data_IF_995538825352
#
_entry.id   IF_995538825352
#
_cell.length_a   1.000
_cell.length_b   1.000
_cell.length_c   1.000
_cell.angle_alpha   90.00
_cell.angle_beta   90.00
_cell.angle_gamma   90.00
#
_symmetry.space_group_name_H-M   'P 1'
#
loop_
_entity.id
_entity.type
_entity.pdbx_description
1 polymer ?
#
# COMPACT_ATOMS: atom_id res chain seq x y z
N UNK A 1 -15.86 -37.17 -2.70
CA UNK A 1 -16.68 -36.32 -2.61
C UNK A 1 -16.67 -35.82 -4.16
N UNK A 2 -16.24 -35.67 -5.40
CA UNK A 2 -16.55 -35.41 -6.44
C UNK A 2 -17.22 -35.24 -7.14
N UNK A 3 -17.45 -36.80 -6.84
CA UNK A 3 -18.73 -37.65 -7.70
C UNK A 3 -20.14 -37.09 -7.33
N UNK A 4 -20.72 -36.56 -5.76
CA UNK A 4 -21.52 -35.92 -5.03
C UNK A 4 -21.35 -34.64 -5.46
N UNK A 5 -20.25 -33.99 -5.66
CA UNK A 5 -19.91 -32.61 -6.20
C UNK A 5 -20.85 -31.82 -7.81
N UNK A 6 -20.18 -33.12 -8.82
CA UNK A 6 -20.75 -33.34 -9.93
C UNK A 6 -22.49 -33.62 -9.89
N UNK A 7 -23.04 -34.31 -9.42
CA UNK A 7 -23.73 -34.78 -9.35
C UNK A 7 -25.04 -33.80 -8.77
N UNK A 8 -24.54 -32.85 -7.90
CA UNK A 8 -25.73 -31.47 -7.39
C UNK A 8 -25.43 -30.51 -8.40
N UNK A 9 -24.31 -29.85 -9.11
CA UNK A 9 -23.78 -29.40 -9.75
C UNK A 9 -24.43 -29.29 -11.27
N UNK A 10 -24.96 -30.97 -11.60
CA UNK A 10 -25.59 -31.07 -12.82
C UNK A 10 -27.33 -30.72 -12.59
N UNK A 11 -27.23 -31.70 -11.25
CA UNK A 11 -29.11 -31.08 -10.87
C UNK A 11 -29.62 -29.73 -10.59
N UNK A 12 -28.33 -28.87 -10.19
CA UNK A 12 -28.46 -27.36 -9.66
C UNK A 12 -28.62 -26.69 -11.66
N UNK A 13 -27.66 -26.85 -12.08
CA UNK A 13 -27.86 -26.67 -13.92
C UNK A 13 -29.08 -26.80 -14.27
N UNK A 14 -29.88 -28.00 -14.49
CA UNK A 14 -30.96 -28.20 -14.86
C UNK A 14 -32.27 -27.34 -14.33
N UNK A 15 -31.78 -26.89 -13.22
CA UNK A 15 -32.96 -26.13 -12.50
C UNK A 15 -32.63 -24.72 -13.01
N UNK A 16 -31.45 -24.08 -13.08
CA UNK A 16 -31.25 -22.68 -13.34
C UNK A 16 -32.03 -22.89 -14.54
N UNK A 17 -31.58 -23.59 -15.96
CA UNK A 17 -32.20 -23.48 -16.91
C UNK A 17 -33.34 -23.49 -17.25
N UNK A 18 -34.29 -24.27 -16.27
CA UNK A 18 -35.54 -24.05 -16.33
C UNK A 18 -36.18 -22.42 -16.15
N UNK A 19 -35.49 -21.78 -14.98
CA UNK A 19 -35.75 -20.47 -14.55
C UNK A 19 -35.33 -19.32 -15.86
N UNK A 20 -33.88 -19.71 -16.33
CA UNK A 20 -33.84 -18.79 -17.37
C UNK A 20 -34.74 -18.63 -18.72
N UNK A 21 -35.57 -19.82 -18.97
CA UNK A 21 -36.78 -19.63 -19.88
C UNK A 21 -37.70 -18.11 -19.47
N UNK A 22 -38.09 -18.04 -18.45
CA UNK A 22 -39.22 -17.16 -18.00
C UNK A 22 -38.40 -16.03 -17.23
N UNK A 23 -37.28 -16.18 -16.79
CA UNK A 23 -36.30 -14.89 -15.98
C UNK A 23 -34.93 -14.94 -16.27
N UNK A 24 -34.86 -14.25 -18.01
CA UNK A 24 -33.46 -14.36 -18.46
C UNK A 24 -32.59 -13.54 -16.89
N UNK A 25 -31.27 -13.67 -16.77
CA UNK A 25 -29.97 -13.10 -16.24
C UNK A 25 -29.78 -11.37 -16.68
N UNK A 26 -29.60 -10.61 -16.32
CA UNK A 26 -29.65 -9.31 -16.51
C UNK A 26 -28.41 -8.93 -17.58
N UNK A 27 -27.49 -9.94 -17.31
CA UNK A 27 -26.38 -9.98 -19.04
C UNK A 27 -25.76 -11.28 -19.19
N UNK A 28 -25.75 -11.26 -20.66
CA UNK A 28 -24.68 -12.71 -21.45
C UNK A 28 -24.00 -12.68 -20.57
N UNK A 29 -23.10 -12.52 -20.07
CA UNK A 29 -21.41 -12.64 -19.46
C UNK A 29 -21.19 -11.51 -18.45
N UNK A 30 -21.40 -12.24 -17.12
CA UNK A 30 -20.67 -12.02 -16.09
C UNK A 30 -19.06 -11.57 -16.15
N UNK A 31 -18.30 -10.76 -15.84
CA UNK A 31 -17.01 -10.36 -15.57
C UNK A 31 -16.59 -9.92 -14.68
N UNK A 32 -15.22 -9.17 -14.45
CA UNK A 32 -14.48 -9.08 -13.37
C UNK A 32 -14.31 -7.36 -14.05
N UNK A 33 -13.94 -6.12 -13.50
CA UNK A 33 -13.24 -5.16 -14.12
C UNK A 33 -11.87 -5.40 -14.54
N UNK A 34 -10.84 -6.20 -14.65
CA UNK A 34 -9.92 -6.91 -15.50
C UNK A 34 -10.28 -7.61 -16.88
N UNK A 35 -11.58 -7.75 -16.96
CA UNK A 35 -12.21 -8.59 -18.63
C UNK A 35 -12.42 -9.97 -17.29
N UNK A 36 -11.72 -10.70 -16.67
CA UNK A 36 -11.80 -12.53 -16.48
C UNK A 36 -13.13 -12.47 -16.36
N UNK A 37 -13.86 -13.70 -17.07
CA UNK A 37 -15.26 -14.14 -16.84
C UNK A 37 -15.54 -15.07 -15.91
N UNK A 38 -16.90 -14.81 -14.72
CA UNK A 38 -17.08 -14.80 -14.07
C UNK A 38 -18.12 -16.52 -14.30
N UNK A 39 -17.82 -17.33 -13.81
CA UNK A 39 -19.09 -18.09 -13.70
C UNK A 39 -20.03 -18.02 -13.22
N UNK A 40 -21.21 -18.44 -13.16
CA UNK A 40 -22.61 -18.53 -12.39
C UNK A 40 -22.18 -19.25 -10.56
N UNK A 41 -20.97 -20.11 -11.03
CA UNK A 41 -21.31 -21.28 -9.84
C UNK A 41 -19.85 -21.90 -10.19
N UNK A 42 -19.12 -21.24 -8.73
CA UNK A 42 -17.93 -22.30 -8.86
C UNK A 42 -17.89 -23.62 -7.47
N UNK A 43 -16.79 -24.45 -7.62
CA UNK A 43 -17.11 -26.14 -7.51
C UNK A 43 -15.91 -26.78 -7.16
N UNK A 44 -15.93 -27.61 -6.53
CA UNK A 44 -14.51 -28.47 -6.07
C UNK A 44 -14.26 -28.58 -7.68
N UNK A 45 -14.87 -29.28 -8.53
CA UNK A 45 -13.90 -29.34 -10.02
C UNK A 45 -13.39 -28.40 -10.49
N UNK A 46 -13.81 -27.07 -10.23
CA UNK A 46 -12.98 -25.85 -11.15
C UNK A 46 -12.03 -25.21 -10.15
N UNK A 47 -11.03 -25.97 -9.36
CA UNK A 47 -10.06 -25.96 -8.12
C UNK A 47 -9.32 -27.65 -8.72
N UNK A 48 -9.80 -28.37 -9.65
CA UNK A 48 -9.27 -30.07 -9.30
C UNK A 48 -7.74 -30.04 -9.65
N UNK A 49 -7.24 -29.00 -10.32
CA UNK A 49 -6.39 -28.95 -10.83
C UNK A 49 -4.77 -28.68 -10.19
N UNK A 50 -5.48 -27.54 -9.22
CA UNK A 50 -4.63 -26.54 -8.29
C UNK A 50 -4.19 -28.44 -7.26
N UNK A 51 -2.18 -27.91 -7.32
CA UNK A 51 -1.71 -28.45 -6.06
C UNK A 51 -1.59 -27.71 -5.23
N UNK A 52 -1.86 -28.56 -4.32
CA UNK A 52 -1.73 -28.02 -2.57
C UNK A 52 -0.50 -27.60 -2.46
N UNK A 53 0.74 -28.58 -2.57
CA UNK A 53 1.87 -28.25 -2.00
C UNK A 53 2.60 -27.17 -2.83
N UNK A 54 2.29 -26.87 -4.24
CA UNK A 54 2.96 -26.42 -5.19
C UNK A 54 2.27 -25.27 -5.57
N UNK A 55 1.36 -24.90 -5.80
CA UNK A 55 0.59 -23.82 -5.94
C UNK A 55 0.05 -23.17 -5.09
N UNK A 56 -0.55 -23.52 -3.28
CA UNK A 56 -1.32 -22.98 -2.44
C UNK A 56 -0.30 -22.86 -1.44
N UNK A 57 0.08 -24.15 -0.69
CA UNK A 57 1.57 -24.05 0.20
C UNK A 57 1.06 -23.01 1.53
N UNK A 58 1.97 -23.23 2.78
CA UNK A 58 1.78 -22.64 4.03
C UNK A 58 2.35 -21.28 3.47
N UNK A 59 1.86 -20.56 4.81
CA UNK A 59 2.34 -18.83 4.69
C UNK A 59 4.11 -19.14 4.93
N UNK A 60 4.60 -18.27 4.61
CA UNK A 60 6.29 -17.93 4.55
C UNK A 60 7.00 -19.06 3.96
N UNK A 61 6.10 -19.97 3.45
CA UNK A 61 6.78 -20.74 2.11
C UNK A 61 6.73 -20.68 0.57
N UNK A 62 7.33 -20.53 -0.21
CA UNK A 62 7.15 -20.00 -1.88
C UNK A 62 6.18 -21.13 -2.40
N UNK A 63 5.14 -21.10 -2.78
CA UNK A 63 5.14 -19.12 -3.76
C UNK A 63 4.51 -17.76 -2.82
N UNK A 64 4.09 -18.42 -1.46
CA UNK A 64 3.86 -17.14 -0.66
C UNK A 64 2.83 -16.89 -1.24
N UNK A 65 1.75 -17.79 -1.42
CA UNK A 65 0.58 -17.47 -1.88
C UNK A 65 -0.88 -17.31 -1.09
N UNK A 66 -0.05 -17.79 0.36
CA UNK A 66 -0.93 -17.56 1.72
C UNK A 66 -0.08 -16.80 2.51
N UNK A 67 0.94 -15.82 1.98
CA UNK A 67 1.69 -14.50 2.78
C UNK A 67 3.00 -15.02 2.86
N UNK A 68 3.88 -14.02 3.23
CA UNK A 68 5.19 -14.40 3.06
C UNK A 68 5.88 -14.28 4.07
N UNK A 69 5.08 -14.26 5.33
CA UNK A 69 5.72 -14.40 7.15
C UNK A 69 4.77 -15.90 7.63
N UNK A 70 5.16 -16.44 8.20
CA UNK A 70 5.34 -17.78 8.62
C UNK A 70 4.02 -17.46 9.69
N UNK A 71 3.40 -16.60 10.42
CA UNK A 71 2.73 -16.45 11.54
C UNK A 71 1.57 -14.79 11.10
N UNK A 72 2.07 -14.96 10.03
CA UNK A 72 1.25 -13.36 9.18
C UNK A 72 0.63 -12.40 10.13
N UNK A 73 -0.14 -12.14 10.46
CA UNK A 73 -0.91 -11.24 10.87
C UNK A 73 -1.69 -11.68 12.67
N UNK A 74 -1.08 -12.84 13.07
CA UNK A 74 -1.36 -13.34 14.48
C UNK A 74 0.12 -13.24 15.22
N UNK A 75 1.44 -12.63 14.56
CA UNK A 75 2.58 -12.61 14.84
C UNK A 75 2.66 -10.84 15.36
N UNK A 76 2.55 -10.42 13.95
CA UNK A 76 2.96 -8.75 13.78
C UNK A 76 1.40 -8.21 12.51
N UNK A 77 1.05 -7.22 12.98
CA UNK A 77 -0.22 -6.45 12.47
C UNK A 77 0.57 -5.73 10.90
N UNK A 78 -0.09 -5.39 9.97
CA UNK A 78 0.34 -4.79 9.02
C UNK A 78 0.77 -3.29 9.33
N UNK A 79 1.60 -2.94 9.12
CA UNK A 79 2.08 -1.18 9.70
C UNK A 79 1.05 -0.55 9.15
N UNK A 80 0.19 0.17 10.19
CA UNK A 80 -0.85 1.11 10.19
C UNK A 80 0.17 2.67 10.26
N UNK A 81 -0.33 3.15 8.36
CA UNK A 81 0.94 3.93 7.54
C UNK A 81 -0.04 5.04 7.11
N UNK A 82 -0.62 5.96 7.38
CA UNK A 82 -1.19 6.97 6.74
C UNK A 82 -0.18 8.08 6.05
N UNK A 83 -0.64 7.91 4.87
CA UNK A 83 -0.05 8.91 3.71
C UNK A 83 -0.62 10.29 4.12
N UNK A 84 0.69 11.36 4.63
CA UNK A 84 0.03 12.83 5.16
C UNK A 84 1.35 13.72 4.88
N UNK A 85 0.98 15.07 4.78
CA UNK A 85 2.12 15.74 3.82
C UNK A 85 1.24 17.50 3.38
N UNK A 86 0.94 18.49 4.09
CA UNK A 86 0.22 19.53 3.82
C UNK A 86 1.10 20.87 4.53
N UNK A 87 1.01 21.90 3.64
CA UNK A 87 1.51 22.75 3.99
C UNK A 87 3.39 23.03 4.32
N UNK A 88 3.71 23.59 5.61
CA UNK A 88 4.50 23.85 5.83
C UNK A 88 5.35 22.59 6.47
N UNK A 89 6.98 22.09 6.33
CA UNK A 89 7.73 21.18 7.53
C UNK A 89 6.93 20.87 8.75
N UNK A 90 6.84 21.95 9.84
CA UNK A 90 6.05 22.33 10.98
C UNK A 90 4.99 21.80 10.98
N UNK A 91 3.83 22.16 10.01
CA UNK A 91 2.57 21.57 9.91
C UNK A 91 2.24 20.30 9.97
N UNK A 92 3.11 20.00 8.53
CA UNK A 92 3.11 18.43 8.63
C UNK A 92 3.60 17.49 9.73
N UNK A 93 5.16 18.12 10.43
CA UNK A 93 5.19 17.51 11.85
C UNK A 93 4.36 16.95 12.83
N UNK A 94 3.61 18.30 13.17
CA UNK A 94 2.30 18.44 13.95
C UNK A 94 1.58 17.63 13.70
N UNK A 95 1.34 17.06 12.24
CA UNK A 95 0.36 16.18 12.09
C UNK A 95 0.55 14.56 12.49
N UNK A 96 2.33 14.64 11.94
CA UNK A 96 2.47 13.38 12.42
C UNK A 96 2.72 12.94 13.82
N UNK A 97 3.24 13.78 14.78
CA UNK A 97 2.84 13.82 16.29
C UNK A 97 1.40 13.15 16.52
N UNK A 98 0.45 14.21 15.90
CA UNK A 98 -0.78 13.45 15.99
C UNK A 98 -1.05 12.47 15.91
N UNK A 99 -0.91 11.63 14.51
CA UNK A 99 -1.00 10.35 13.88
C UNK A 99 0.19 9.42 14.86
N UNK A 100 0.82 9.50 15.40
CA UNK A 100 1.32 8.64 16.35
C UNK A 100 0.84 8.32 17.62
N UNK A 101 0.74 9.89 17.71
CA UNK A 101 -0.56 9.50 18.96
C UNK A 101 -1.35 8.55 19.21
N UNK A 102 -2.36 8.66 18.03
CA UNK A 102 -3.45 8.07 17.60
C UNK A 102 -2.82 7.09 17.38
N UNK A 103 -2.40 6.01 17.27
CA UNK A 103 -1.61 4.70 17.34
C UNK A 103 -0.89 4.22 15.63
N UNK A 104 -0.91 5.67 15.01
CA UNK A 104 -0.01 5.17 13.43
C UNK A 104 1.52 4.71 14.01
N UNK A 105 1.78 3.30 13.02
CA UNK A 105 3.02 2.73 13.59
C UNK A 105 4.50 3.19 12.80
N UNK A 106 3.92 3.96 11.54
CA UNK A 106 4.63 4.34 10.39
C UNK A 106 4.45 5.72 9.82
N UNK A 107 5.37 6.04 9.43
CA UNK A 107 4.93 7.34 8.77
C UNK A 107 4.96 7.55 7.19
N UNK A 108 4.15 8.46 6.37
CA UNK A 108 4.30 8.14 5.02
C UNK A 108 4.07 9.55 4.36
N UNK A 109 5.00 10.21 3.77
CA UNK A 109 4.83 11.80 3.57
C UNK A 109 4.27 11.92 2.06
N UNK A 110 3.86 12.71 2.18
CA UNK A 110 3.29 13.60 0.88
C UNK A 110 3.88 14.66 0.45
N UNK A 111 4.14 15.02 -0.53
CA UNK A 111 5.50 15.87 -1.01
C UNK A 111 4.66 16.86 -1.85
N UNK A 112 4.47 18.06 -1.82
CA UNK A 112 4.12 18.99 -2.14
C UNK A 112 4.71 19.29 -4.40
N UNK A 113 3.87 19.75 -5.17
CA UNK A 113 4.09 19.85 -6.63
C UNK A 113 5.25 20.17 -7.09
N UNK A 114 5.87 21.25 -6.26
CA UNK A 114 7.23 21.78 -6.62
C UNK A 114 8.50 20.87 -6.09
N UNK A 115 8.25 20.06 -4.76
CA UNK A 115 9.17 19.48 -4.34
C UNK A 115 8.94 17.90 -5.31
N UNK A 116 8.11 17.21 -5.28
CA UNK A 116 7.75 16.50 -6.33
C UNK A 116 8.76 16.37 -7.77
N UNK A 117 8.79 17.96 -8.54
CA UNK A 117 9.11 18.40 -9.47
C UNK A 117 11.01 18.95 -9.27
N UNK A 118 10.76 18.61 -8.36
CA UNK A 118 12.65 18.95 -8.21
C UNK A 118 12.56 20.85 -8.24
N UNK A 119 11.99 21.56 -7.85
CA UNK A 119 11.63 22.98 -7.89
C UNK A 119 11.91 23.69 -6.37
N UNK A 120 12.31 24.41 -6.30
CA UNK A 120 12.57 25.04 -4.78
C UNK A 120 11.15 25.76 -4.66
N UNK A 121 10.59 26.45 -3.81
CA UNK A 121 9.47 27.31 -3.76
C UNK A 121 9.14 28.08 -4.37
N UNK A 122 10.44 29.07 -4.19
CA UNK A 122 10.06 30.51 -4.76
C UNK A 122 10.87 30.10 -6.49
N UNK A 123 11.00 29.00 -7.39
CA UNK A 123 10.86 28.82 -8.36
C UNK A 123 9.53 29.23 -9.17
N UNK A 124 9.50 30.67 -10.28
CA UNK A 124 7.93 30.47 -11.41
C UNK A 124 7.51 29.56 -11.63
N UNK A 125 7.64 28.42 -11.66
CA UNK A 125 7.46 27.07 -12.07
C UNK A 125 6.07 26.27 -10.64
N UNK A 126 6.37 26.89 -9.34
CA UNK A 126 6.49 26.84 -8.26
C UNK A 126 5.26 27.55 -7.83
N UNK A 127 4.43 28.68 -8.44
CA UNK A 127 3.81 29.77 -8.10
C UNK A 127 2.37 29.07 -7.59
N UNK A 128 1.73 28.85 -6.53
CA UNK A 128 0.60 28.74 -6.16
C UNK A 128 0.04 26.55 -5.86
N UNK A 129 1.33 26.56 -5.94
CA UNK A 129 1.36 25.43 -5.81
C UNK A 129 2.19 24.65 -4.21
N UNK A 130 2.85 25.27 -3.61
CA UNK A 130 3.77 25.34 -2.74
C UNK A 130 2.89 24.96 -1.66
N UNK A 131 2.75 23.78 -0.77
CA UNK A 131 2.20 23.12 0.01
C UNK A 131 1.32 22.75 0.28
N UNK A 132 0.36 22.60 -1.09
CA UNK A 132 -1.20 22.61 -1.37
C UNK A 132 -1.53 21.18 -1.19
N UNK A 133 -0.60 20.02 -1.92
CA UNK A 133 -0.76 18.91 -1.90
C UNK A 133 -0.21 18.17 -1.12
N UNK A 134 0.78 18.31 -0.41
CA UNK A 134 1.75 17.88 0.23
C UNK A 134 3.08 19.09 1.38
N UNK A 135 3.97 18.34 1.63
CA UNK A 135 4.97 19.33 2.57
C UNK A 135 5.68 19.99 1.76
N UNK A 136 5.98 20.97 1.49
CA UNK A 136 6.92 21.92 0.88
C UNK A 136 8.50 21.44 1.33
N UNK A 137 9.73 21.17 0.61
CA UNK A 137 11.03 20.57 0.99
C UNK A 137 11.73 20.96 0.34
N UNK A 138 12.15 22.23 0.48
CA UNK A 138 13.23 22.78 -0.04
C UNK A 138 14.98 22.56 0.08
N UNK A 139 14.83 22.61 1.49
CA UNK A 139 16.42 22.41 2.00
C UNK A 139 16.36 21.02 3.30
N UNK A 140 17.41 20.84 3.65
CA UNK A 140 17.63 19.85 4.76
C UNK A 140 17.27 20.66 6.17
N UNK A 141 17.03 22.05 6.01
CA UNK A 141 16.13 23.03 7.18
C UNK A 141 15.18 22.53 7.58
N UNK A 142 14.22 22.36 6.62
CA UNK A 142 13.02 21.76 6.14
C UNK A 142 12.52 20.46 6.72
N UNK A 143 13.78 19.64 6.27
CA UNK A 143 13.53 18.40 6.49
C UNK A 143 14.04 18.22 7.84
N UNK A 144 14.65 18.91 8.57
CA UNK A 144 15.32 18.73 9.72
C UNK A 144 14.33 19.24 10.67
N UNK A 145 13.67 19.97 10.49
CA UNK A 145 11.95 20.59 11.14
C UNK A 145 10.83 19.64 10.86
N UNK A 146 10.37 18.92 10.12
CA UNK A 146 9.97 17.92 9.32
C UNK A 146 10.19 16.57 9.93
N UNK A 147 11.51 16.24 10.53
CA UNK A 147 11.95 15.16 11.61
C UNK A 147 11.57 15.41 12.65
N UNK A 148 11.07 16.81 13.25
CA UNK A 148 11.18 17.38 14.94
C UNK A 148 11.16 16.00 15.61
N UNK A 149 11.73 15.83 16.66
CA UNK A 149 10.82 14.49 17.93
C UNK A 149 10.91 13.53 17.62
N UNK A 150 10.76 13.32 15.92
CA UNK A 150 10.49 11.45 15.29
C UNK A 150 11.55 10.87 15.71
N UNK A 151 11.36 9.57 16.38
CA UNK A 151 11.98 8.70 16.32
C UNK A 151 12.26 8.05 15.35
N UNK A 152 13.61 8.05 14.74
CA UNK A 152 13.88 8.01 13.64
C UNK A 152 14.26 6.12 13.23
N UNK A 153 15.03 6.10 14.47
CA UNK A 153 15.72 4.20 14.77
C UNK A 153 14.27 3.44 15.48
N UNK A 154 13.28 4.12 15.62
CA UNK A 154 11.53 3.04 16.24
C UNK A 154 10.31 3.58 15.32
N UNK A 155 10.58 4.44 14.92
CA UNK A 155 9.46 4.44 13.54
C UNK A 155 9.61 4.42 12.04
N UNK A 156 9.76 3.55 11.05
CA UNK A 156 9.92 3.48 9.67
C UNK A 156 9.05 4.26 8.67
N UNK A 157 10.17 5.58 8.00
CA UNK A 157 9.13 6.77 7.23
C UNK A 157 9.32 6.02 5.79
N UNK A 158 8.22 6.53 5.10
CA UNK A 158 8.15 6.30 3.64
C UNK A 158 7.80 7.94 3.19
N UNK A 159 8.34 7.66 1.95
CA UNK A 159 8.35 8.84 0.99
C UNK A 159 8.20 8.58 -0.20
N UNK A 160 7.20 9.22 -0.82
CA UNK A 160 6.27 8.96 -1.48
C UNK A 160 6.78 10.04 -3.04
N UNK A 161 8.16 9.75 -3.26
CA UNK A 161 8.97 11.17 -3.85
C UNK A 161 9.51 10.36 -5.03
N UNK A 162 9.52 10.68 -6.24
CA UNK A 162 10.45 10.14 -7.61
C UNK A 162 11.27 10.78 -8.39
N UNK A 163 11.10 12.11 -8.51
CA UNK A 163 12.30 12.44 -9.90
C UNK A 163 13.56 13.14 -8.75
N UNK A 164 13.19 13.68 -7.73
CA UNK A 164 14.20 14.10 -6.88
C UNK A 164 14.40 13.10 -5.40
N UNK A 165 13.84 12.13 -5.78
CA UNK A 165 14.34 10.69 -4.68
C UNK A 165 15.70 10.95 -3.79
N UNK A 166 16.79 10.89 -4.54
CA UNK A 166 18.22 10.96 -4.20
C UNK A 166 18.65 12.10 -3.64
N UNK A 167 17.83 13.10 -3.33
CA UNK A 167 18.21 14.13 -2.97
C UNK A 167 17.69 14.43 -1.62
N UNK A 168 16.33 13.85 -1.85
CA UNK A 168 14.89 13.65 -0.40
C UNK A 168 16.02 12.69 0.58
N UNK A 169 16.45 11.24 -0.01
CA UNK A 169 17.54 9.94 0.66
C UNK A 169 18.60 10.93 0.92
N UNK A 170 18.63 11.83 0.55
CA UNK A 170 20.41 12.40 0.73
C UNK A 170 19.92 13.46 1.99
N UNK A 171 19.18 14.40 2.08
CA UNK A 171 18.30 14.84 3.40
C UNK A 171 17.98 13.60 4.61
N UNK A 172 17.32 12.87 4.50
CA UNK A 172 16.70 12.05 5.34
C UNK A 172 18.19 11.23 5.70
N UNK A 173 19.29 10.82 5.39
CA UNK A 173 20.55 10.21 5.80
C UNK A 173 20.84 11.21 6.62
N UNK A 174 20.89 12.35 6.19
CA UNK A 174 21.39 13.91 6.84
C UNK A 174 21.41 13.94 8.28
N UNK A 175 19.93 13.75 8.32
CA UNK A 175 18.77 13.98 9.27
C UNK A 175 19.09 12.99 10.28
N UNK A 176 19.56 11.97 9.89
CA UNK A 176 19.88 10.47 10.94
C UNK A 176 21.09 11.56 11.35
N UNK A 177 22.32 11.28 10.64
CA UNK A 177 24.02 11.98 10.97
C UNK A 177 24.06 12.79 11.90
N UNK A 178 23.13 13.78 11.54
CA UNK A 178 23.20 15.12 12.57
C UNK A 178 22.29 14.62 14.43
N UNK A 179 21.35 13.89 14.04
CA UNK A 179 20.67 13.53 15.29
C UNK A 179 21.69 11.82 15.68
N UNK A 180 22.47 11.52 15.27
CA UNK A 180 23.37 10.61 15.79
C UNK A 180 23.18 9.36 15.87
N UNK A 181 21.99 8.84 14.80
CA UNK A 181 21.32 7.65 14.37
C UNK A 181 22.29 6.96 13.53
N UNK A 182 22.68 5.76 13.76
CA UNK A 182 23.71 5.25 12.13
C UNK A 182 22.68 4.62 11.67
N UNK A 183 22.85 5.07 10.07
CA UNK A 183 22.28 4.44 9.36
C UNK A 183 21.41 3.20 8.88
N UNK A 184 22.74 2.69 9.43
CA UNK A 184 21.77 0.93 9.95
C UNK A 184 20.64 0.98 10.37
N UNK A 185 20.23 1.62 11.37
CA UNK A 185 19.03 1.77 12.57
C UNK A 185 17.70 2.94 11.49
N UNK A 186 18.12 3.41 10.72
CA UNK A 186 16.87 4.32 9.69
C UNK A 186 15.87 3.15 8.98
N UNK A 187 14.98 3.12 9.11
CA UNK A 187 14.04 2.30 7.93
C UNK A 187 12.83 2.85 7.81
N UNK A 188 12.81 2.71 5.99
CA UNK A 188 11.63 3.29 5.24
C UNK A 188 11.96 2.82 3.78
N UNK A 189 11.31 3.70 3.17
CA UNK A 189 10.90 3.72 1.65
C UNK A 189 10.94 4.33 1.06
N UNK A 190 11.67 4.59 -0.37
CA UNK A 190 11.61 5.71 -1.11
C UNK A 190 10.75 5.32 -2.41
N UNK A 191 10.33 5.91 -3.30
CA UNK A 191 9.44 5.24 -4.24
C UNK A 191 10.31 5.76 -5.25
#
# INVERSE_FOLDING_TARGET
MQEASLKLTQKWEKEVQKTLKNNPEQKKRFSTVSDTEIKRLYTPEDIKDINYSEDIGVPGEFPYLRGNQVTGYRGRYWTFRMFSGMGSAQDTNRRWHMLLREGQTGLSTAFDFPTLMGYDSDSPKALGEVGKCGVAIDTLEDFLTLMEGIPMDKVTTSMTINPPATVLWAMYCAAADIKGIPLSKIGGTIQ
#
